data_IF_228025451752
#
_entry.id   IF_228025451752
#
_cell.length_a   1.000
_cell.length_b   1.000
_cell.length_c   1.000
_cell.angle_alpha   90.00
_cell.angle_beta   90.00
_cell.angle_gamma   90.00
#
_symmetry.space_group_name_H-M   'P 1'
#
loop_
_entity.id
_entity.type
_entity.pdbx_description
1 polymer ?
#
# COMPACT_ATOMS: atom_id res chain seq x y z
N UNK A 1 -6.11 -7.71 12.74
CA UNK A 1 -5.36 -6.55 12.38
C UNK A 1 -6.83 -5.56 11.94
N UNK A 2 -6.41 -4.19 12.72
CA UNK A 2 -7.33 -2.85 12.43
C UNK A 2 -6.92 -1.98 11.31
N UNK A 3 -7.53 -1.88 10.07
CA UNK A 3 -7.23 -0.71 9.36
C UNK A 3 -7.37 0.42 10.13
N UNK A 4 -8.28 0.40 10.46
CA UNK A 4 -8.08 1.69 11.23
C UNK A 4 -6.94 2.89 12.03
N UNK A 5 -5.77 1.88 12.37
CA UNK A 5 -4.86 2.43 12.97
C UNK A 5 -3.68 2.16 11.86
N UNK A 6 -3.85 2.50 10.97
CA UNK A 6 -2.92 3.45 9.76
C UNK A 6 -1.64 2.34 10.00
N UNK A 7 -1.47 1.25 10.63
CA UNK A 7 -0.02 1.03 11.13
C UNK A 7 0.39 -0.02 9.38
N UNK A 8 1.82 0.18 9.57
CA UNK A 8 2.16 -0.26 8.45
C UNK A 8 2.00 -1.73 8.85
N UNK A 9 1.51 -2.63 7.23
CA UNK A 9 1.50 -4.00 7.05
C UNK A 9 2.36 -4.77 6.27
N UNK A 10 2.78 -5.85 7.04
CA UNK A 10 3.30 -6.94 6.21
C UNK A 10 2.80 -8.35 5.43
N UNK A 11 2.89 -8.64 4.06
CA UNK A 11 2.26 -9.72 3.88
C UNK A 11 3.65 -10.43 3.31
N UNK A 12 3.46 -12.50 3.74
CA UNK A 12 4.35 -12.99 3.13
C UNK A 12 2.96 -13.73 1.92
N UNK A 13 3.64 -13.96 0.91
CA UNK A 13 2.69 -14.71 -0.28
C UNK A 13 3.93 -15.46 -0.87
N UNK A 14 3.53 -17.08 -0.45
CA UNK A 14 4.71 -17.94 -0.73
C UNK A 14 3.69 -19.32 -0.98
N UNK A 15 4.19 -19.85 -2.31
CA UNK A 15 3.30 -21.10 -3.28
C UNK A 15 4.80 -21.98 -3.10
N UNK A 16 4.20 -23.51 -2.93
CA UNK A 16 5.31 -24.50 -2.81
C UNK A 16 4.48 -25.26 -3.97
N UNK A 17 5.16 -25.29 -5.49
CA UNK A 17 5.02 -25.84 -6.28
C UNK A 17 4.96 -27.54 -6.41
N UNK A 18 5.84 -28.20 -5.51
CA UNK A 18 5.56 -29.96 -5.58
C UNK A 18 4.65 -29.97 -4.37
N UNK A 19 4.01 -29.36 -3.63
CA UNK A 19 2.88 -29.32 -2.76
C UNK A 19 1.95 -28.75 -3.15
N UNK A 20 1.45 -27.62 -4.39
CA UNK A 20 0.82 -27.09 -4.68
C UNK A 20 0.01 -26.12 -3.25
N UNK A 21 0.47 -25.72 -3.08
CA UNK A 21 0.25 -24.88 -1.66
C UNK A 21 0.30 -23.68 -2.03
N UNK A 22 -0.61 -22.85 -1.75
CA UNK A 22 -0.42 -21.37 -1.76
C UNK A 22 -0.90 -20.70 -0.21
N UNK A 23 -0.05 -19.86 0.20
CA UNK A 23 0.21 -19.49 1.75
C UNK A 23 -0.07 -18.53 1.96
N UNK A 24 -0.91 -17.57 2.44
CA UNK A 24 -0.89 -15.95 2.79
C UNK A 24 -0.58 -15.65 4.51
N UNK A 25 0.07 -15.01 4.61
CA UNK A 25 0.09 -14.64 6.51
C UNK A 25 0.54 -13.11 6.15
N UNK A 26 -0.02 -12.34 7.25
CA UNK A 26 -0.38 -10.83 7.48
C UNK A 26 0.47 -10.52 8.97
N UNK A 27 1.16 -9.82 9.05
CA UNK A 27 1.44 -9.10 10.09
C UNK A 27 1.71 -7.34 10.30
N UNK A 28 1.57 -7.18 11.55
CA UNK A 28 2.70 -5.31 11.78
C UNK A 28 3.18 -5.56 11.09
N UNK A 29 4.02 -4.94 10.19
CA UNK A 29 5.37 -4.76 10.15
C UNK A 29 6.22 -4.48 11.18
N UNK A 30 7.69 -5.32 10.87
CA UNK A 30 8.49 -5.46 11.92
C UNK A 30 8.79 -6.29 13.07
N UNK A 31 7.24 -7.20 12.79
CA UNK A 31 6.73 -8.22 13.75
C UNK A 31 7.59 -9.62 13.18
N UNK A 32 7.72 -10.24 14.11
CA UNK A 32 8.10 -12.07 13.82
C UNK A 32 6.73 -12.46 12.88
N UNK A 33 7.30 -13.07 11.45
CA UNK A 33 6.19 -13.37 10.72
C UNK A 33 5.43 -14.77 11.23
N UNK A 34 3.87 -14.62 11.38
CA UNK A 34 3.33 -15.36 12.08
C UNK A 34 3.82 -17.16 11.81
N UNK A 35 3.41 -18.19 12.33
CA UNK A 35 3.43 -19.16 12.70
C UNK A 35 1.68 -19.56 12.11
N UNK A 36 0.38 -18.83 12.21
CA UNK A 36 -0.77 -19.11 11.66
C UNK A 36 -0.67 -18.14 10.12
N UNK A 37 -1.33 -19.07 9.47
CA UNK A 37 -1.40 -18.52 8.06
C UNK A 37 -2.89 -17.68 8.15
N UNK A 38 -2.92 -16.88 7.58
CA UNK A 38 -4.40 -16.13 7.44
C UNK A 38 -5.28 -16.97 6.28
N UNK A 39 -4.41 -17.30 4.89
CA UNK A 39 -4.93 -18.51 4.02
C UNK A 39 -3.92 -19.07 3.67
N UNK A 40 -4.31 -19.88 3.69
CA UNK A 40 -4.24 -21.93 3.04
C UNK A 40 -4.95 -22.39 2.01
N UNK A 41 -4.12 -22.78 0.79
CA UNK A 41 -5.24 -22.84 -0.11
C UNK A 41 -4.50 -24.27 -0.34
N UNK A 42 -5.18 -25.76 -0.79
CA UNK A 42 -4.11 -27.01 -1.19
C UNK A 42 -4.82 -27.02 -2.62
N UNK A 43 -4.24 -27.80 -3.56
CA UNK A 43 -4.17 -28.25 -4.47
C UNK A 43 -4.12 -27.48 -5.81
N UNK A 44 -3.71 -26.16 -5.70
CA UNK A 44 -3.55 -25.13 -6.64
C UNK A 44 -2.34 -25.44 -7.56
N UNK A 45 -2.77 -25.97 -8.69
CA UNK A 45 -1.73 -25.91 -9.52
C UNK A 45 -1.79 -24.32 -11.03
N UNK A 46 -0.47 -24.10 -10.07
CA UNK A 46 -0.29 -22.74 -10.95
C UNK A 46 -0.13 -22.81 -12.50
N UNK A 47 0.85 -23.70 -12.71
CA UNK A 47 1.18 -24.14 -14.13
C UNK A 47 0.11 -24.10 -15.31
N UNK A 48 -1.21 -24.52 -14.75
CA UNK A 48 -2.79 -25.18 -15.46
C UNK A 48 -3.30 -23.78 -15.31
N UNK A 49 -2.81 -22.95 -14.35
CA UNK A 49 -3.42 -21.71 -14.58
C UNK A 49 -2.68 -20.61 -15.57
N UNK A 50 -1.55 -20.14 -15.43
CA UNK A 50 -0.77 -19.25 -15.53
C UNK A 50 -0.21 -19.63 -16.83
N UNK A 51 0.47 -18.75 -17.88
CA UNK A 51 1.62 -18.46 -18.91
C UNK A 51 2.84 -19.00 -18.30
N UNK A 52 3.88 -19.51 -18.56
CA UNK A 52 5.55 -19.62 -17.99
C UNK A 52 5.87 -18.37 -17.80
N UNK A 53 5.69 -17.12 -18.39
CA UNK A 53 6.20 -15.79 -18.00
C UNK A 53 4.93 -14.53 -18.10
N UNK A 54 5.00 -14.89 -16.48
CA UNK A 54 3.30 -13.24 -16.50
C UNK A 54 4.28 -11.98 -15.81
N UNK A 55 3.48 -11.17 -15.81
CA UNK A 55 4.02 -10.12 -14.76
C UNK A 55 3.74 -10.13 -13.49
N UNK A 56 3.88 -10.08 -12.75
CA UNK A 56 3.82 -9.26 -11.11
C UNK A 56 3.77 -8.22 -11.00
N UNK A 57 2.64 -7.62 -10.03
CA UNK A 57 2.63 -6.29 -9.34
C UNK A 57 1.18 -6.30 -8.26
N UNK A 58 1.11 -4.94 -8.13
CA UNK A 58 -0.04 -4.71 -6.93
C UNK A 58 -0.58 -3.70 -8.10
N UNK A 59 -2.19 -3.86 -7.47
CA UNK A 59 -3.22 -2.71 -7.51
C UNK A 59 -4.13 -2.47 -6.29
N UNK A 60 -5.13 -1.36 -6.34
CA UNK A 60 -5.26 -1.15 -5.62
C UNK A 60 -6.44 0.11 -5.95
N UNK A 61 -7.95 0.23 -5.62
CA UNK A 61 -8.44 0.37 -5.83
C UNK A 61 -9.21 1.46 -4.61
N UNK A 62 -10.04 2.90 -4.73
CA UNK A 62 -11.02 3.07 -3.73
C UNK A 62 -12.00 2.97 -3.88
N UNK A 63 -12.96 2.83 -3.23
CA UNK A 63 -14.37 2.77 -3.22
C UNK A 63 -14.94 4.60 -3.27
N UNK A 64 -16.60 4.35 -3.64
CA UNK A 64 -17.23 5.39 -4.63
C UNK A 64 -16.88 7.14 -3.34
N UNK A 65 -17.41 6.13 -2.52
CA UNK A 65 -17.18 7.11 -0.57
C UNK A 65 -16.24 7.22 0.09
N UNK A 66 -15.07 6.85 -0.28
CA UNK A 66 -13.79 6.54 0.97
C UNK A 66 -12.66 7.14 -0.09
N UNK A 67 -12.01 7.71 0.96
CA UNK A 67 -10.51 8.08 0.82
C UNK A 67 -9.79 6.80 1.41
N UNK A 68 -8.98 6.59 0.66
CA UNK A 68 -7.23 5.86 1.05
C UNK A 68 -6.88 5.69 0.74
N UNK A 69 -5.33 6.00 0.30
CA UNK A 69 -3.81 5.82 0.43
C UNK A 69 -3.79 4.25 0.52
N UNK A 70 -2.92 3.74 -0.74
CA UNK A 70 -2.50 2.50 -1.26
C UNK A 70 -1.01 2.85 -1.13
N UNK A 71 -0.37 2.55 -0.30
CA UNK A 71 1.26 2.50 -0.46
C UNK A 71 2.18 1.36 -0.71
N UNK A 72 2.92 0.62 -1.62
CA UNK A 72 4.00 0.12 -1.31
C UNK A 72 5.31 0.62 -0.69
N UNK A 73 5.61 -0.03 0.38
CA UNK A 73 6.59 1.23 1.33
C UNK A 73 7.88 0.08 0.73
N UNK A 74 7.64 -0.99 0.44
CA UNK A 74 8.88 -2.15 -0.35
C UNK A 74 8.58 -3.12 -0.15
N UNK A 75 9.20 -4.08 -1.15
CA UNK A 75 8.82 -5.46 -1.38
C UNK A 75 9.81 -6.20 -2.28
N UNK A 76 9.58 -7.49 -1.89
CA UNK A 76 10.47 -8.45 -2.30
C UNK A 76 10.33 -9.54 -2.73
N UNK A 77 11.07 -10.05 -4.37
CA UNK A 77 10.46 -11.50 -4.52
C UNK A 77 11.04 -12.55 -5.49
N UNK A 78 10.99 -13.14 -5.49
CA UNK A 78 11.83 -14.63 -5.90
C UNK A 78 10.98 -15.61 -5.99
N UNK A 79 11.46 -16.80 -7.33
CA UNK A 79 10.88 -17.52 -7.93
C UNK A 79 11.64 -18.35 -7.51
N UNK A 80 13.45 -18.53 -7.26
CA UNK A 80 14.11 -19.80 -7.54
C UNK A 80 14.27 -20.22 -6.27
N UNK A 81 13.52 -20.01 -5.01
CA UNK A 81 13.98 -20.04 -3.79
C UNK A 81 13.67 -19.09 -2.32
N UNK A 82 14.17 -19.18 -1.87
CA UNK A 82 13.91 -17.94 -0.80
C UNK A 82 14.13 -16.88 -0.44
N UNK A 83 12.84 -16.12 -0.54
CA UNK A 83 13.02 -14.61 -0.50
C UNK A 83 13.92 -13.76 -0.09
N UNK A 84 14.58 -12.72 -0.96
CA UNK A 84 15.55 -11.96 0.00
C UNK A 84 14.39 -10.94 1.45
N UNK A 85 14.84 -11.20 2.66
CA UNK A 85 14.49 -10.30 3.89
C UNK A 85 14.53 -8.71 3.24
N UNK A 86 13.02 -8.25 3.61
CA UNK A 86 12.99 -6.54 3.80
C UNK A 86 13.66 -6.00 4.48
N UNK A 87 14.41 -5.34 4.16
CA UNK A 87 15.11 -4.25 5.39
C UNK A 87 14.10 -3.45 5.50
N UNK A 88 13.16 -3.22 6.95
CA UNK A 88 12.18 -2.71 7.27
C UNK A 88 12.64 -1.73 7.86
N UNK A 89 14.17 -0.79 8.53
CA UNK A 89 14.28 -0.49 9.52
C UNK A 89 14.13 1.65 8.80
N UNK A 90 14.51 1.11 7.93
CA UNK A 90 14.34 2.78 7.06
C UNK A 90 12.59 3.11 6.95
N UNK A 91 11.89 2.39 6.85
CA UNK A 91 10.79 2.05 5.73
C UNK A 91 9.79 3.66 7.08
N UNK A 92 8.79 4.51 5.99
CA UNK A 92 8.34 5.47 6.63
C UNK A 92 6.91 4.48 7.88
N UNK A 93 6.98 5.69 8.62
CA UNK A 93 5.63 4.74 10.25
C UNK A 93 4.18 5.88 9.81
N UNK A 94 3.22 5.10 9.32
CA UNK A 94 2.12 5.65 9.03
C UNK A 94 0.56 5.86 10.20
N UNK A 95 1.09 5.40 11.39
CA UNK A 95 0.85 5.23 12.59
C UNK A 95 0.10 6.26 13.04
N UNK A 96 -1.18 6.19 12.74
CA UNK A 96 -2.00 7.54 12.82
C UNK A 96 -1.57 8.86 13.89
N UNK A 97 -0.90 9.64 13.16
CA UNK A 97 -0.89 10.95 13.63
C UNK A 97 -2.27 11.54 13.31
N UNK A 98 -2.48 12.12 14.78
CA UNK A 98 -3.50 13.54 13.84
C UNK A 98 -3.18 14.25 13.46
N UNK A 99 -3.78 14.22 12.04
CA UNK A 99 -3.49 15.58 11.08
C UNK A 99 -4.55 16.67 11.77
N UNK A 100 -4.21 17.54 12.01
CA UNK A 100 -4.54 18.72 12.27
C UNK A 100 -5.31 19.43 10.85
N UNK A 101 -6.55 19.33 10.27
CA UNK A 101 -7.13 19.97 9.01
C UNK A 101 -6.68 20.97 8.81
N UNK A 102 -5.64 21.72 8.13
CA UNK A 102 -4.95 22.80 8.36
C UNK A 102 -6.33 23.36 6.84
N UNK A 103 -6.98 24.72 7.62
CA UNK A 103 -8.57 24.75 7.30
C UNK A 103 -7.99 25.74 5.84
N UNK A 104 -8.61 25.45 4.59
CA UNK A 104 -8.42 26.18 3.59
C UNK A 104 -8.37 27.91 3.23
N UNK A 105 -7.99 28.50 4.76
CA UNK A 105 -8.13 30.02 4.82
C UNK A 105 -6.90 30.62 3.88
N UNK A 106 -5.96 29.76 3.08
CA UNK A 106 -5.04 30.72 2.39
C UNK A 106 -5.17 30.43 1.40
N UNK A 107 -6.30 29.71 0.20
CA UNK A 107 -6.42 29.50 -0.82
C UNK A 107 -7.10 30.76 -1.43
N UNK A 108 -8.18 31.20 -0.43
CA UNK A 108 -9.29 32.11 -0.59
C UNK A 108 -8.82 33.34 -0.57
N UNK A 109 -7.59 33.67 0.22
CA UNK A 109 -6.84 34.96 0.05
C UNK A 109 -6.13 35.62 -0.77
N UNK A 110 -5.75 34.51 -1.49
CA UNK A 110 -4.58 34.99 -2.62
C UNK A 110 -5.50 35.00 -3.65
N UNK A 111 -6.76 34.47 -3.98
CA UNK A 111 -7.51 34.86 -5.20
C UNK A 111 -8.19 35.78 -5.44
N UNK A 112 -8.28 36.51 -4.14
CA UNK A 112 -8.90 37.72 -3.70
C UNK A 112 -8.32 38.79 -3.89
N UNK A 113 -6.93 39.20 -3.63
CA UNK A 113 -5.87 39.59 -3.94
C UNK A 113 -5.40 39.61 -4.96
N UNK A 114 -5.32 38.85 -5.88
CA UNK A 114 -4.97 38.94 -7.68
C UNK A 114 -6.18 39.46 -8.30
N UNK A 115 -7.21 39.33 -7.72
CA UNK A 115 -8.17 40.33 -8.47
C UNK A 115 -8.59 41.47 -8.52
N UNK A 116 -8.47 41.88 -7.31
CA UNK A 116 -8.43 43.69 -6.50
C UNK A 116 -6.95 43.96 -7.52
N UNK A 117 -5.50 43.18 -7.25
CA UNK A 117 -4.78 43.94 -8.35
C UNK A 117 -4.73 44.10 -9.82
N UNK A 118 -5.47 42.69 -10.67
CA UNK A 118 -6.16 43.14 -12.05
C UNK A 118 -6.47 44.37 -12.40
N UNK A 119 -7.77 44.47 -10.87
CA UNK A 119 -8.61 46.00 -11.39
C UNK A 119 -8.28 47.26 -11.05
N UNK A 120 -7.14 46.82 -10.02
CA UNK A 120 -6.07 48.55 -9.84
C UNK A 120 -5.41 48.60 -10.74
N UNK A 121 -5.14 48.09 -12.12
CA UNK A 121 -3.59 48.28 -12.78
C UNK A 121 -4.28 48.88 -13.53
N UNK A 122 -5.86 48.12 -13.93
CA UNK A 122 -6.42 48.80 -15.15
C UNK A 122 -6.30 47.36 -16.62
N UNK A 123 -5.66 46.83 -15.87
CA UNK A 123 -5.48 45.50 -17.04
C UNK A 123 -7.23 44.44 -17.24
N UNK A 124 -8.08 45.23 -17.83
CA UNK A 124 -9.22 44.29 -18.32
C UNK A 124 -9.86 45.22 -19.58
#
# INVERSE_FOLDING_TARGET
LNPASKQNIQAWIDYDGRQHNLSVTIAIARAMKPLQLVISMEDIDLASIFNEKMYLGFFAATGRDVVEDHYILAWSFNTDGTTPSLNLSHLPSFVGKNSKKQSGRIIVGVYVGFIVLITATGLL
#
